data_IF_948276572563
#
_entry.id   IF_948276572563
#
_cell.length_a   1.000
_cell.length_b   1.000
_cell.length_c   1.000
_cell.angle_alpha   90.00
_cell.angle_beta   90.00
_cell.angle_gamma   90.00
#
_symmetry.space_group_name_H-M   'P 1'
#
loop_
_entity.id
_entity.type
_entity.pdbx_description
1 polymer ?
#
# COMPACT_ATOMS: atom_id res chain seq x y z
N UNK A 1 50.79 -29.78 -21.36
CA UNK A 1 49.14 -29.93 -21.21
C UNK A 1 48.65 -28.65 -20.21
N UNK A 2 48.35 -27.53 -20.84
CA UNK A 2 48.16 -26.35 -20.18
C UNK A 2 46.64 -26.62 -19.46
N UNK A 3 46.67 -26.27 -18.04
CA UNK A 3 45.23 -25.99 -17.83
C UNK A 3 44.65 -24.95 -18.08
N UNK A 4 43.67 -24.60 -18.69
CA UNK A 4 43.11 -22.98 -18.65
C UNK A 4 42.05 -22.85 -17.17
N UNK A 5 42.49 -22.17 -16.43
CA UNK A 5 41.66 -22.18 -15.57
C UNK A 5 40.61 -20.85 -15.87
N UNK A 6 39.23 -21.30 -15.62
CA UNK A 6 38.30 -20.52 -16.01
C UNK A 6 37.67 -19.13 -14.82
N UNK A 7 37.96 -18.52 -15.04
CA UNK A 7 37.94 -17.24 -13.77
C UNK A 7 35.93 -16.79 -13.93
N UNK A 8 35.15 -17.42 -13.17
CA UNK A 8 34.04 -17.04 -13.15
C UNK A 8 34.00 -15.86 -12.61
N UNK A 9 33.70 -14.84 -12.85
CA UNK A 9 33.37 -13.48 -12.94
C UNK A 9 31.85 -13.43 -12.47
N UNK A 10 31.75 -13.59 -10.77
CA UNK A 10 30.56 -13.47 -10.19
C UNK A 10 30.42 -11.71 -10.26
N UNK A 11 29.55 -11.19 -11.39
CA UNK A 11 29.18 -10.24 -10.50
C UNK A 11 28.61 -9.89 -9.76
N UNK A 12 28.91 -9.33 -8.56
CA UNK A 12 27.74 -8.53 -7.47
C UNK A 12 27.30 -7.51 -8.02
N UNK A 13 25.90 -7.71 -8.18
CA UNK A 13 25.37 -6.60 -8.19
C UNK A 13 24.77 -5.93 -6.76
N UNK A 14 25.18 -4.80 -7.02
CA UNK A 14 24.80 -3.87 -5.63
C UNK A 14 23.29 -4.05 -5.52
N UNK A 15 22.99 -4.34 -4.40
CA UNK A 15 21.72 -4.56 -3.48
C UNK A 15 20.84 -3.01 -3.35
N UNK A 16 20.90 -1.98 -4.18
CA UNK A 16 20.88 -0.36 -4.01
C UNK A 16 19.71 -0.02 -5.07
N UNK A 17 18.78 -0.60 -5.21
CA UNK A 17 17.89 0.03 -6.29
C UNK A 17 16.42 -0.34 -5.68
N UNK A 18 16.53 -0.63 -4.61
CA UNK A 18 14.75 -1.00 -4.16
C UNK A 18 14.05 0.54 -3.26
N UNK A 19 14.42 1.65 -3.25
CA UNK A 19 13.82 2.39 -3.06
C UNK A 19 13.52 3.14 -3.96
N UNK A 20 12.43 3.49 -4.68
CA UNK A 20 11.18 4.20 -5.39
C UNK A 20 11.61 5.46 -5.17
N UNK A 21 12.48 7.06 -5.69
CA UNK A 21 12.21 7.57 -5.10
C UNK A 21 10.96 8.73 -5.05
N UNK A 22 10.94 9.16 -3.93
CA UNK A 22 9.18 9.80 -3.84
C UNK A 22 8.58 10.54 -5.17
N UNK A 23 9.79 10.85 -5.75
CA UNK A 23 9.10 12.05 -7.17
C UNK A 23 8.73 11.00 -8.25
N UNK A 24 9.42 9.54 -8.52
CA UNK A 24 9.13 8.97 -9.28
C UNK A 24 7.21 8.22 -8.68
N UNK A 25 7.56 7.81 -7.99
CA UNK A 25 6.32 7.26 -7.08
C UNK A 25 5.15 8.33 -7.37
N UNK A 26 5.27 9.59 -6.80
CA UNK A 26 4.29 10.35 -7.03
C UNK A 26 4.50 10.94 -8.29
N UNK A 27 4.96 11.07 -9.19
CA UNK A 27 4.46 10.61 -10.93
C UNK A 27 3.62 10.05 -11.33
N UNK A 28 3.71 8.48 -10.98
CA UNK A 28 3.18 7.59 -11.22
C UNK A 28 1.30 7.58 -10.82
N UNK A 29 1.73 7.96 -9.33
CA UNK A 29 0.27 8.25 -8.56
C UNK A 29 -0.80 9.38 -9.52
N UNK A 30 -0.34 10.27 -9.87
CA UNK A 30 -0.48 11.61 -10.31
C UNK A 30 -1.30 10.69 -12.07
N UNK A 31 -0.15 10.29 -12.67
CA UNK A 31 -0.65 9.88 -13.76
C UNK A 31 -1.80 8.91 -14.04
N UNK A 32 -1.90 7.69 -12.44
CA UNK A 32 -2.78 6.86 -12.44
C UNK A 32 -3.98 7.76 -11.95
N UNK A 33 -4.04 9.01 -11.85
CA UNK A 33 -5.28 9.77 -10.75
C UNK A 33 -5.92 10.48 -12.08
N UNK A 34 -5.23 10.60 -12.82
CA UNK A 34 -5.74 11.46 -14.36
C UNK A 34 -6.26 10.69 -15.04
N UNK A 35 -6.33 9.35 -15.16
CA UNK A 35 -6.83 8.23 -15.79
C UNK A 35 -8.55 8.13 -15.42
N UNK A 36 -8.98 8.74 -14.57
CA UNK A 36 -10.23 8.61 -13.40
C UNK A 36 -10.56 7.10 -13.13
N UNK A 37 -9.65 6.55 -12.78
CA UNK A 37 -9.83 5.10 -12.21
C UNK A 37 -10.73 4.65 -11.10
N UNK A 38 -11.87 4.01 -11.73
CA UNK A 38 -13.17 3.84 -10.46
C UNK A 38 -12.84 2.91 -10.07
N UNK A 39 -13.33 2.40 -9.01
CA UNK A 39 -13.37 1.56 -7.36
C UNK A 39 -14.14 0.01 -8.26
N UNK A 40 -12.82 -0.65 -8.21
CA UNK A 40 -13.54 -1.92 -8.73
C UNK A 40 -12.87 -3.66 -8.11
N UNK A 41 -13.17 -4.02 -8.11
CA UNK A 41 -12.71 -5.75 -8.30
C UNK A 41 -11.27 -6.26 -8.50
N UNK A 42 -11.81 -5.80 -10.03
CA UNK A 42 -11.09 -6.52 -11.13
C UNK A 42 -10.40 -5.30 -12.15
N UNK A 43 -8.82 -5.89 -12.20
CA UNK A 43 -7.64 -5.42 -12.83
C UNK A 43 -8.19 -5.37 -14.03
N UNK A 44 -9.64 -4.41 -14.92
CA UNK A 44 -9.85 -4.22 -16.13
C UNK A 44 -8.92 -3.12 -17.01
N UNK A 45 -7.89 -3.69 -18.19
CA UNK A 45 -7.17 -2.12 -18.58
C UNK A 45 -8.05 -1.54 -19.26
N UNK A 46 -7.68 -0.10 -19.93
CA UNK A 46 -8.56 0.47 -21.17
C UNK A 46 -8.60 -0.05 -22.51
N UNK A 47 -9.41 0.07 -22.66
CA UNK A 47 -10.08 -0.51 -24.07
C UNK A 47 -10.70 -1.78 -24.57
N UNK A 48 -11.08 -2.96 -23.13
CA UNK A 48 -11.86 -4.06 -23.22
C UNK A 48 -13.16 -4.04 -22.75
N UNK A 49 -13.99 -2.56 -23.05
CA UNK A 49 -15.55 -2.64 -23.13
C UNK A 49 -16.21 -2.51 -22.22
N UNK A 50 -15.57 -2.25 -20.60
CA UNK A 50 -15.68 -1.53 -19.25
C UNK A 50 -14.57 -0.70 -18.78
N UNK A 51 -15.48 0.45 -18.52
CA UNK A 51 -14.40 1.61 -16.83
C UNK A 51 -13.06 0.56 -16.38
N UNK A 52 -12.10 0.66 -16.67
CA UNK A 52 -10.40 0.91 -15.94
C UNK A 52 -11.44 1.01 -14.20
N UNK A 53 -11.11 -0.14 -13.81
CA UNK A 53 -10.79 0.10 -12.42
C UNK A 53 -10.26 -0.77 -11.45
N UNK A 54 -10.00 -0.55 -10.73
CA UNK A 54 -9.10 -1.02 -8.88
C UNK A 54 -9.69 -1.00 -7.92
N UNK A 55 -9.43 -1.97 -7.21
CA UNK A 55 -9.56 -2.01 -5.72
C UNK A 55 -8.28 -1.72 -5.14
N UNK A 56 -7.96 -1.29 -3.71
CA UNK A 56 -6.94 -0.84 -3.47
C UNK A 56 -6.06 -1.88 -3.31
N UNK A 57 -6.06 -2.88 -3.14
CA UNK A 57 -4.90 -4.30 -3.23
C UNK A 57 -4.13 -4.44 -5.02
N UNK A 58 -5.05 -4.05 -6.06
CA UNK A 58 -4.67 -3.98 -6.91
C UNK A 58 -3.87 -2.58 -7.05
N UNK A 59 -4.29 -1.61 -6.83
CA UNK A 59 -3.72 -0.03 -6.41
C UNK A 59 -2.71 -0.31 -6.32
N UNK A 60 -2.06 -0.82 -5.23
CA UNK A 60 -1.12 -0.96 -4.17
C UNK A 60 0.31 -1.52 -5.24
N UNK A 61 -0.51 -2.60 -6.14
CA UNK A 61 0.20 -3.46 -6.55
C UNK A 61 0.91 -3.04 -8.05
N UNK A 62 0.13 -2.10 -8.87
CA UNK A 62 0.20 -1.52 -10.02
C UNK A 62 1.01 -0.12 -9.48
N UNK A 63 1.02 0.77 -8.40
CA UNK A 63 2.11 1.45 -8.43
C UNK A 63 3.65 0.73 -7.99
N UNK A 64 3.71 -0.41 -7.33
CA UNK A 64 5.02 -0.67 -6.71
C UNK A 64 5.93 -1.80 -7.75
N UNK A 65 4.78 -2.53 -8.99
CA UNK A 65 5.03 -2.46 -9.83
C UNK A 65 5.99 -1.77 -10.81
N UNK A 66 5.22 -0.53 -10.92
CA UNK A 66 5.56 -0.05 -12.02
C UNK A 66 7.02 1.21 -11.05
N UNK A 67 6.94 1.39 -9.85
CA UNK A 67 8.12 2.10 -9.66
C UNK A 67 9.33 1.54 -9.48
N UNK A 68 9.03 0.22 -8.78
CA UNK A 68 10.09 -0.60 -7.86
C UNK A 68 10.52 -1.77 -8.78
N UNK A 69 9.88 -2.40 -9.65
CA UNK A 69 9.72 -3.84 -10.11
C UNK A 69 9.11 -4.65 -8.87
N UNK A 70 8.65 -4.61 -7.77
CA UNK A 70 7.90 -5.48 -7.22
C UNK A 70 6.52 -6.00 -7.56
N UNK A 71 6.49 -7.15 -7.57
CA UNK A 71 4.85 -8.15 -7.60
C UNK A 71 4.47 -8.03 -6.63
N UNK A 72 3.25 -8.15 -6.34
CA UNK A 72 2.94 -8.12 -4.90
C UNK A 72 1.69 -8.61 -5.07
N UNK A 73 1.33 -9.97 -3.88
CA UNK A 73 -0.05 -10.35 -3.95
C UNK A 73 -1.34 -9.90 -4.10
N UNK A 74 -2.78 -10.64 -4.48
CA UNK A 74 -3.66 -10.24 -5.24
C UNK A 74 -4.58 -9.59 -4.14
N UNK A 75 -4.29 -9.76 -2.82
CA UNK A 75 -4.79 -9.37 -2.13
C UNK A 75 -4.28 -8.23 -0.56
N UNK A 76 -5.45 -7.34 -0.18
CA UNK A 76 -4.17 -6.60 1.02
C UNK A 76 -4.19 -7.53 2.04
N UNK A 77 -4.86 -8.92 2.49
CA UNK A 77 -4.18 -9.53 3.84
C UNK A 77 -3.20 -10.84 2.92
N UNK A 78 -2.74 -10.86 1.61
CA UNK A 78 -1.65 -11.71 1.56
C UNK A 78 -0.35 -10.67 1.49
N UNK A 79 -1.05 -9.34 0.94
CA UNK A 79 0.25 -8.11 0.84
C UNK A 79 0.57 -7.68 2.46
N UNK A 80 -0.43 -7.87 3.10
CA UNK A 80 0.48 -7.83 4.69
C UNK A 80 1.29 -9.09 4.87
N UNK A 81 0.88 -10.11 4.71
CA UNK A 81 1.59 -11.59 5.00
C UNK A 81 3.32 -11.60 3.96
N UNK A 82 2.73 -10.91 3.22
CA UNK A 82 4.25 -11.34 2.31
C UNK A 82 4.91 -9.88 3.07
N UNK A 83 5.16 -8.56 3.06
CA UNK A 83 5.81 -7.64 4.18
C UNK A 83 6.29 -8.50 5.12
N UNK A 84 5.14 -9.31 5.84
CA UNK A 84 5.56 -9.91 7.55
C UNK A 84 6.60 -11.22 7.29
N UNK A 85 6.23 -11.71 5.99
CA UNK A 85 6.91 -12.46 5.80
C UNK A 85 8.79 -11.86 5.87
N UNK A 86 8.83 -10.75 5.01
CA UNK A 86 10.28 -9.84 4.69
C UNK A 86 10.91 -9.57 5.35
N UNK A 87 10.41 -9.69 6.69
CA UNK A 87 10.66 -9.11 8.09
C UNK A 87 10.33 -7.45 8.20
N UNK A 88 9.76 -6.93 7.73
CA UNK A 88 9.85 -5.04 7.26
C UNK A 88 8.65 -4.92 8.11
N UNK A 89 7.60 -5.49 8.29
CA UNK A 89 6.21 -5.42 8.73
C UNK A 89 5.98 -4.83 9.81
N UNK A 90 5.79 -3.29 10.53
CA UNK A 90 5.62 -2.73 11.66
C UNK A 90 4.27 -2.41 12.32
N UNK A 91 4.11 -3.27 12.80
CA UNK A 91 2.45 -3.34 14.30
C UNK A 91 2.68 -1.60 14.72
N UNK A 92 1.27 -0.97 14.74
CA UNK A 92 0.42 0.05 15.05
C UNK A 92 -0.28 -0.12 15.84
N UNK A 93 -0.44 0.57 16.88
CA UNK A 93 -1.28 0.22 18.18
C UNK A 93 -0.52 -0.35 19.52
N UNK A 94 -0.36 0.05 20.47
CA UNK A 94 -0.12 -0.54 21.60
C UNK A 94 -0.97 -1.62 22.40
N UNK A 95 -0.93 -1.93 23.43
CA UNK A 95 -2.25 -2.37 24.35
C UNK A 95 -3.36 -1.54 24.77
N UNK A 96 -3.18 -0.17 24.34
CA UNK A 96 -4.41 0.41 24.89
C UNK A 96 -4.43 1.30 23.62
N UNK A 97 -4.02 0.64 22.44
CA UNK A 97 -4.64 0.69 20.98
C UNK A 97 -4.64 2.24 20.76
N UNK A 98 -4.37 2.92 21.33
CA UNK A 98 -4.17 4.79 20.10
C UNK A 98 -3.51 4.61 19.37
N UNK A 99 -3.71 5.40 18.19
CA UNK A 99 -3.65 5.63 16.84
C UNK A 99 -2.19 6.93 17.43
N UNK A 100 -0.72 6.66 16.99
CA UNK A 100 -0.08 7.66 16.79
C UNK A 100 -0.28 8.75 16.18
N UNK A 101 0.07 10.24 16.98
CA UNK A 101 0.02 11.62 15.84
C UNK A 101 0.23 11.31 14.63
N UNK A 102 0.24 12.33 14.02
CA UNK A 102 0.45 12.95 12.88
C UNK A 102 2.24 12.80 12.56
N UNK A 103 2.96 13.44 13.62
CA UNK A 103 4.50 13.39 13.57
C UNK A 103 4.95 12.07 14.11
N UNK A 104 4.48 11.13 14.26
CA UNK A 104 4.82 9.90 14.92
C UNK A 104 5.09 8.88 13.42
N UNK A 105 3.84 9.12 12.67
CA UNK A 105 3.83 8.49 11.43
C UNK A 105 4.84 9.60 10.15
N UNK A 106 5.14 11.07 10.49
CA UNK A 106 6.00 11.60 9.40
C UNK A 106 7.46 11.19 10.10
N UNK A 107 7.98 10.67 11.03
CA UNK A 107 9.00 10.50 11.62
C UNK A 107 9.65 8.67 10.95
N UNK A 108 8.27 7.90 10.72
CA UNK A 108 8.17 6.61 10.54
C UNK A 108 8.46 5.62 8.98
N UNK A 109 7.67 6.53 8.50
CA UNK A 109 6.89 6.27 6.75
C UNK A 109 8.19 7.27 6.12
N UNK A 110 8.32 6.10 5.06
CA UNK A 110 9.14 6.30 3.68
C UNK A 110 8.46 6.08 2.54
N UNK A 111 8.66 6.83 1.29
CA UNK A 111 7.63 6.80 -0.14
C UNK A 111 8.05 5.16 -0.14
N UNK A 112 6.86 4.67 -0.48
CA UNK A 112 6.33 3.04 -1.33
C UNK A 112 5.98 1.83 0.08
N UNK A 113 6.28 3.04 1.67
CA UNK A 113 5.38 1.86 2.33
C UNK A 113 4.04 1.89 2.34
N UNK A 114 4.10 0.22 2.33
CA UNK A 114 2.37 0.31 2.91
C UNK A 114 1.55 -0.08 3.79
N UNK A 115 0.50 0.66 3.64
CA UNK A 115 -0.24 0.76 5.15
C UNK A 115 -1.31 -0.07 5.37
N UNK A 116 -1.76 -0.24 6.57
CA UNK A 116 -2.49 -1.64 6.16
C UNK A 116 -3.52 -1.06 7.06
N UNK A 117 -5.20 -1.29 6.92
CA UNK A 117 -6.13 -1.51 7.88
C UNK A 117 -7.39 -2.22 7.83
N UNK A 118 -7.46 -2.81 8.98
CA UNK A 118 -8.70 -3.45 9.63
C UNK A 118 -9.80 -2.73 9.55
N UNK A 119 -11.15 -3.65 9.28
CA UNK A 119 -12.37 -3.14 9.44
C UNK A 119 -13.34 -2.00 8.60
N UNK A 120 -12.47 -1.85 7.58
CA UNK A 120 -12.98 -0.88 6.32
C UNK A 120 -14.03 -1.20 5.90
N UNK A 121 -14.53 -2.92 6.25
CA UNK A 121 -15.97 -3.24 5.72
C UNK A 121 -15.23 -5.04 6.67
N UNK A 122 -16.56 -5.92 6.72
CA UNK A 122 -16.31 -7.09 7.31
C UNK A 122 -15.54 -7.87 6.78
N UNK A 123 -14.16 -8.39 7.22
CA UNK A 123 -13.67 -9.11 6.87
C UNK A 123 -13.65 -10.64 6.51
N UNK A 124 -13.25 -10.95 5.34
CA UNK A 124 -13.70 -12.36 5.29
C UNK A 124 -12.35 -13.58 5.06
N UNK A 125 -11.37 -12.13 5.48
CA UNK A 125 -9.79 -13.81 5.37
C UNK A 125 -9.17 -13.13 6.81
N UNK A 126 -8.04 -14.00 6.46
CA UNK A 126 -6.89 -13.87 8.10
C UNK A 126 -5.91 -13.37 7.33
N UNK A 127 -4.82 -12.69 7.97
CA UNK A 127 -5.14 -11.63 8.89
C UNK A 127 -6.59 -11.02 8.32
N UNK A 128 -7.20 -10.26 9.01
CA UNK A 128 -8.48 -9.25 8.96
C UNK A 128 -8.37 -7.74 8.25
N UNK A 129 -7.07 -7.95 7.24
CA UNK A 129 -6.44 -6.72 6.45
C UNK A 129 -8.09 -6.72 5.07
N UNK A 130 -8.47 -5.46 5.13
CA UNK A 130 -9.60 -4.76 4.59
C UNK A 130 -9.11 -3.57 3.45
N UNK A 131 -8.04 -2.71 3.96
CA UNK A 131 -7.70 -2.18 2.67
C UNK A 131 -5.86 -1.86 2.73
N UNK A 132 -5.47 -1.33 2.16
CA UNK A 132 -3.80 -0.89 1.71
C UNK A 132 -3.96 0.69 0.61
N UNK A 133 -3.04 1.21 1.08
CA UNK A 133 -2.60 2.56 1.14
C UNK A 133 -1.03 2.01 0.36
N UNK A 134 -0.65 2.74 -0.41
CA UNK A 134 1.01 2.98 -0.73
C UNK A 134 1.16 4.71 -0.10
N UNK A 135 2.56 4.21 0.80
CA UNK A 135 2.24 6.25 1.12
C UNK A 135 3.70 6.84 0.17
N UNK A 136 3.27 7.57 -0.21
CA UNK A 136 3.75 8.82 -0.99
C UNK A 136 5.49 9.63 -0.78
N UNK A 137 4.98 10.09 0.84
CA UNK A 137 5.46 11.02 1.32
C UNK A 137 4.95 12.31 1.81
N UNK A 138 5.47 13.29 1.78
CA UNK A 138 5.02 14.57 2.11
C UNK A 138 4.76 15.58 1.27
N UNK A 139 3.31 16.07 1.14
CA UNK A 139 3.19 17.09 0.14
C UNK A 139 3.59 18.48 0.32
N UNK A 140 3.67 19.14 -0.74
CA UNK A 140 3.78 20.73 -0.40
C UNK A 140 3.50 21.61 0.73
N UNK A 141 2.54 21.43 1.45
CA UNK A 141 2.29 21.88 2.99
C UNK A 141 2.37 21.05 3.59
N UNK A 142 3.25 20.22 3.68
CA UNK A 142 3.97 19.28 4.60
C UNK A 142 2.88 18.07 5.22
N UNK A 143 1.40 18.00 4.81
CA UNK A 143 0.54 16.65 4.74
C UNK A 143 1.52 15.23 4.20
N UNK A 144 1.03 14.70 5.06
CA UNK A 144 1.32 13.03 4.73
C UNK A 144 0.40 12.74 3.43
N UNK A 145 0.56 12.05 2.24
CA UNK A 145 -0.03 11.44 1.24
C UNK A 145 0.21 10.17 1.17
N UNK A 146 -0.98 9.79 0.54
CA UNK A 146 -0.81 8.37 0.45
C UNK A 146 -1.49 8.11 -1.32
N UNK A 147 -1.16 7.15 -1.81
CA UNK A 147 -1.73 6.75 -3.22
C UNK A 147 -2.40 5.51 -3.18
N UNK A 148 -3.63 5.03 -4.01
CA UNK A 148 -4.39 4.01 -4.30
C UNK A 148 -5.86 4.23 -4.27
N UNK A 149 -6.75 3.47 -4.38
CA UNK A 149 -8.03 3.01 -4.42
C UNK A 149 -8.87 2.92 -3.37
N UNK A 150 -9.87 4.05 -3.48
CA UNK A 150 -10.61 3.84 -2.09
C UNK A 150 -12.62 3.81 -2.76
N UNK A 151 -13.04 3.02 -2.35
CA UNK A 151 -14.52 3.01 -2.50
C UNK A 151 -15.05 4.50 -2.34
N UNK A 152 -16.09 4.63 -3.69
CA UNK A 152 -16.60 5.82 -3.98
C UNK A 152 -16.02 7.31 -4.75
N UNK A 153 -14.50 6.95 -4.70
CA UNK A 153 -13.68 8.11 -5.23
C UNK A 153 -12.55 7.50 -6.28
N UNK A 154 -12.40 6.19 -6.00
CA UNK A 154 -11.72 5.12 -7.34
C UNK A 154 -10.55 5.58 -6.99
N UNK A 155 -8.97 5.23 -7.98
CA UNK A 155 -8.04 5.94 -7.41
C UNK A 155 -7.29 7.10 -7.38
N UNK A 156 -6.25 7.61 -6.80
CA UNK A 156 -5.71 9.14 -6.37
C UNK A 156 -5.43 8.84 -5.40
N UNK A 157 -4.73 10.32 -5.31
CA UNK A 157 -3.80 10.97 -3.81
C UNK A 157 -4.60 11.29 -2.77
N UNK A 158 -4.52 10.72 -1.88
CA UNK A 158 -5.15 10.87 -0.64
C UNK A 158 -4.12 11.19 0.46
N UNK A 159 -4.78 12.61 1.45
CA UNK A 159 -4.17 12.41 2.86
C UNK A 159 -4.57 11.98 3.65
N UNK A 160 -2.84 11.06 4.22
CA UNK A 160 -3.06 10.27 5.42
C UNK A 160 -3.72 10.82 6.49
N UNK A 161 -4.93 10.89 6.94
CA UNK A 161 -5.65 11.64 8.36
C UNK A 161 -5.55 9.87 9.37
N UNK A 162 -4.34 9.54 10.13
CA UNK A 162 -4.17 8.70 11.09
C UNK A 162 -5.85 8.44 12.22
N UNK A 163 -6.10 9.00 12.44
CA UNK A 163 -6.91 9.51 13.49
C UNK A 163 -8.43 8.99 13.03
N UNK A 164 -8.73 9.33 11.80
CA UNK A 164 -9.99 9.81 10.92
C UNK A 164 -10.17 7.80 10.80
N UNK A 165 -11.23 7.40 11.38
CA UNK A 165 -11.35 5.89 10.78
C UNK A 165 -12.37 6.09 9.05
N UNK A 166 -11.59 5.07 8.78
CA UNK A 166 -11.58 4.92 7.43
C UNK A 166 -12.74 3.63 6.95
N UNK A 167 -13.85 3.94 6.36
CA UNK A 167 -15.14 3.05 6.94
C UNK A 167 -15.55 2.28 7.62
N UNK A 168 -16.05 1.19 8.11
CA UNK A 168 -16.37 0.13 8.94
C UNK A 168 -17.36 -0.86 8.66
N UNK A 169 -18.12 -1.37 9.52
CA UNK A 169 -18.99 -2.19 9.37
C UNK A 169 -19.72 -2.40 11.08
N UNK A 170 -21.23 -2.41 10.46
CA UNK A 170 -22.03 -2.70 11.85
C UNK A 170 -21.83 -4.07 12.39
N UNK A 171 -22.69 -3.53 13.88
CA UNK A 171 -22.76 -4.83 14.78
C UNK A 171 -24.35 -4.96 14.50
N UNK A 172 -24.54 -6.06 15.37
CA UNK A 172 -26.20 -6.19 15.41
C UNK A 172 -26.91 -5.52 16.08
N UNK A 173 -27.94 -4.87 15.75
CA UNK A 173 -29.04 -3.71 15.88
C UNK A 173 -28.06 -1.98 15.92
N UNK A 174 -26.86 -1.92 15.10
CA UNK A 174 -25.98 -0.56 15.10
C UNK A 174 -25.43 -0.61 16.63
N UNK A 175 -25.06 -1.19 17.09
CA UNK A 175 -24.27 -1.82 18.55
C UNK A 175 -23.24 -2.12 18.19
N UNK A 176 -22.08 -1.75 18.68
CA UNK A 176 -20.69 -2.16 18.42
C UNK A 176 -20.31 -2.10 17.09
N UNK A 177 -20.41 -0.91 16.61
CA UNK A 177 -19.72 -0.91 14.94
C UNK A 177 -18.24 -0.69 15.23
N UNK A 178 -17.63 -1.60 14.54
CA UNK A 178 -16.19 -1.83 14.18
C UNK A 178 -16.00 -0.29 12.89
N UNK A 179 -15.13 0.40 13.60
CA UNK A 179 -14.83 1.58 12.19
C UNK A 179 -13.20 1.02 11.93
N UNK A 180 -12.89 1.15 10.52
CA UNK A 180 -11.81 1.15 9.80
C UNK A 180 -10.56 1.59 10.89
N UNK A 181 -9.54 1.11 11.13
CA UNK A 181 -8.45 1.37 11.65
C UNK A 181 -7.13 1.41 10.77
N UNK A 182 -5.78 1.65 10.96
CA UNK A 182 -4.76 1.40 11.16
C UNK A 182 -4.23 0.43 11.80
N UNK A 183 -3.40 -0.93 11.14
CA UNK A 183 -2.75 -1.82 12.25
C UNK A 183 -1.86 -1.57 11.98
N UNK A 184 -1.28 -1.46 10.74
CA UNK A 184 0.39 -2.03 10.47
C UNK A 184 1.23 -1.08 9.18
N UNK A 185 2.07 -0.91 9.08
CA UNK A 185 2.70 -0.45 8.01
C UNK A 185 3.83 -1.15 7.61
N UNK A 186 4.60 -1.26 6.40
CA UNK A 186 5.51 -1.93 6.30
C UNK A 186 6.23 -1.22 4.46
N UNK A 187 7.42 -1.36 4.22
CA UNK A 187 8.24 -1.49 3.26
C UNK A 187 8.76 -3.16 2.86
N UNK A 188 9.12 -3.21 1.07
CA UNK A 188 9.80 -4.06 0.73
C UNK A 188 11.47 -4.00 0.39
#
# INVERSE_FOLDING_TARGET
MLRRAMLILMAVFPAAVWAASQPALMAEAQALQAQGIGYGGSFTPPGEGSPWRMDCSNAARYLLRQTQGVELPRTASEQYNFVKRHGRLKRVGGIFGGVPDTDWWAKRLQAGDLIFWEHTYKPQRKPPITHVMVYLGRGERGELLMAGSQNSRGVGIYKLKPHVPYGGHGGFLGLFKKKGRIVAYGRL
#
